data_IF_258688011982
#
_entry.id   IF_258688011982
#
_cell.length_a   1.000
_cell.length_b   1.000
_cell.length_c   1.000
_cell.angle_alpha   90.00
_cell.angle_beta   90.00
_cell.angle_gamma   90.00
#
_symmetry.space_group_name_H-M   'P 1'
#
loop_
_entity.id
_entity.type
_entity.pdbx_description
1 polymer ?
#
# COMPACT_ATOMS: atom_id res chain seq x y z
N UNK A 1 -5.74 3.76 44.28
CA UNK A 1 -4.40 3.87 43.65
C UNK A 1 -4.77 2.88 42.43
N UNK A 2 -5.77 1.82 42.66
CA UNK A 2 -5.77 1.12 41.22
C UNK A 2 -6.48 1.86 40.02
N UNK A 3 -7.01 2.64 40.18
CA UNK A 3 -7.95 3.68 39.04
C UNK A 3 -6.79 4.37 38.10
N UNK A 4 -5.67 5.08 39.14
CA UNK A 4 -4.74 5.76 38.16
C UNK A 4 -3.79 4.66 37.21
N UNK A 5 -3.56 3.68 37.77
CA UNK A 5 -3.00 2.53 36.72
C UNK A 5 -4.18 2.21 35.78
N UNK A 6 -5.63 1.74 35.65
CA UNK A 6 -6.27 1.82 34.65
C UNK A 6 -6.27 3.43 33.73
N UNK A 7 -6.11 4.24 33.65
CA UNK A 7 -6.22 5.68 33.64
C UNK A 7 -4.90 5.52 32.79
N UNK A 8 -3.46 4.92 33.35
CA UNK A 8 -2.13 5.30 33.00
C UNK A 8 -2.43 3.88 31.56
N UNK A 9 -2.73 3.09 31.62
CA UNK A 9 -2.71 1.58 30.89
C UNK A 9 -3.58 2.23 29.37
N UNK A 10 -4.78 2.86 29.64
CA UNK A 10 -5.70 3.51 28.94
C UNK A 10 -5.18 4.46 27.96
N UNK A 11 -4.03 5.63 28.58
CA UNK A 11 -3.77 6.46 27.69
C UNK A 11 -2.74 6.18 27.38
N UNK A 12 -1.69 5.27 27.53
CA UNK A 12 -0.70 4.24 26.81
C UNK A 12 -0.96 3.46 25.64
N UNK A 13 -2.63 2.98 25.73
CA UNK A 13 -2.79 2.72 24.47
C UNK A 13 -3.79 3.25 23.70
N UNK A 14 -3.93 4.24 23.89
CA UNK A 14 -4.14 5.29 22.69
C UNK A 14 -3.05 5.93 22.35
N UNK A 15 -1.98 6.05 22.95
CA UNK A 15 -0.70 6.32 21.95
C UNK A 15 -0.15 5.45 21.12
N UNK A 16 -0.38 4.37 21.57
CA UNK A 16 -0.16 3.14 20.61
C UNK A 16 -0.80 3.51 19.36
N UNK A 17 -2.12 3.84 19.59
CA UNK A 17 -2.88 3.49 18.11
C UNK A 17 -2.75 4.97 17.23
N UNK A 18 -2.24 5.82 17.96
CA UNK A 18 -2.04 7.49 17.67
C UNK A 18 -0.87 7.41 16.74
N UNK A 19 0.06 6.47 17.02
CA UNK A 19 1.47 6.64 17.01
C UNK A 19 2.02 5.14 16.36
N UNK A 20 1.15 4.42 16.07
CA UNK A 20 1.05 2.70 15.26
C UNK A 20 2.21 3.16 13.70
N UNK A 21 2.09 3.98 13.17
CA UNK A 21 2.69 4.42 12.39
C UNK A 21 4.15 4.71 12.23
N UNK A 22 4.37 5.42 13.61
CA UNK A 22 5.47 5.72 13.40
C UNK A 22 6.41 4.86 14.33
N UNK A 23 5.43 3.90 15.25
CA UNK A 23 6.18 2.63 15.57
C UNK A 23 6.69 1.63 14.80
N UNK A 24 5.41 1.29 13.70
CA UNK A 24 6.01 0.73 12.73
C UNK A 24 7.14 0.97 11.34
N UNK A 25 7.01 2.08 11.23
CA UNK A 25 8.50 2.46 10.69
C UNK A 25 10.04 2.82 11.29
N UNK A 26 9.47 2.52 12.87
CA UNK A 26 10.91 2.07 13.68
C UNK A 26 11.76 1.48 13.14
N UNK A 27 10.23 0.26 13.83
CA UNK A 27 10.97 -1.37 13.94
C UNK A 27 10.98 -2.21 12.62
N UNK A 28 9.77 -1.68 11.31
CA UNK A 28 10.10 -2.28 10.31
C UNK A 28 10.90 -1.54 8.90
N UNK A 29 11.42 -2.21 8.24
CA UNK A 29 12.61 -1.36 7.20
C UNK A 29 12.20 -2.52 6.03
N UNK A 30 12.15 -1.75 4.88
CA UNK A 30 11.86 -2.68 3.76
C UNK A 30 13.32 -2.01 2.89
N UNK A 31 13.75 -4.00 1.65
CA UNK A 31 14.98 -3.65 1.57
C UNK A 31 14.32 -3.98 0.03
N UNK A 32 14.75 -3.48 -1.09
CA UNK A 32 14.45 -3.72 -2.23
C UNK A 32 15.19 -4.41 -2.70
N UNK A 33 14.59 -5.67 -3.80
CA UNK A 33 15.36 -6.74 -4.12
C UNK A 33 14.69 -6.81 -5.50
N UNK A 34 13.58 -6.47 -5.84
CA UNK A 34 13.52 -5.91 -7.45
C UNK A 34 12.12 -5.20 -7.55
N UNK A 35 11.57 -5.05 -8.79
CA UNK A 35 10.01 -5.11 -9.67
C UNK A 35 9.38 -5.55 -10.20
N UNK A 36 8.26 -5.66 -10.27
CA UNK A 36 6.93 -6.36 -10.48
C UNK A 36 6.65 -4.83 -11.96
N UNK A 37 6.20 -6.15 -12.77
CA UNK A 37 5.35 -5.83 -13.99
C UNK A 37 4.18 -4.70 -13.99
N UNK A 38 3.98 -3.61 -14.27
CA UNK A 38 2.81 -2.92 -14.16
C UNK A 38 1.73 -3.51 -15.12
N UNK A 39 0.38 -3.28 -14.72
CA UNK A 39 -0.98 -3.88 -15.18
C UNK A 39 -1.63 -2.66 -15.83
N UNK A 40 -2.15 -2.48 -16.88
CA UNK A 40 -2.96 -1.38 -17.72
C UNK A 40 -4.21 -2.25 -17.06
N UNK A 41 -5.08 -1.06 -16.64
CA UNK A 41 -6.51 -1.26 -16.61
C UNK A 41 -7.44 -1.14 -17.52
N UNK A 42 -7.80 -2.18 -17.90
CA UNK A 42 -9.03 -2.23 -19.27
C UNK A 42 -10.27 -2.52 -18.73
N UNK A 43 -10.75 -3.02 -17.65
CA UNK A 43 -11.77 -3.72 -16.91
C UNK A 43 -12.92 -2.61 -16.87
N UNK A 44 -14.52 -2.30 -17.43
CA UNK A 44 -14.82 -0.97 -17.85
C UNK A 44 -15.70 -0.88 -15.88
N UNK A 45 -15.45 -2.04 -15.27
CA UNK A 45 -16.23 -2.55 -13.54
C UNK A 45 -15.52 -1.59 -12.71
N UNK A 46 -13.87 -1.62 -12.96
CA UNK A 46 -13.05 -0.91 -12.54
C UNK A 46 -12.71 0.53 -12.72
N UNK A 47 -12.48 0.54 -14.06
CA UNK A 47 -12.82 2.12 -14.47
C UNK A 47 -13.71 2.88 -13.74
N UNK A 48 -15.53 2.25 -13.94
CA UNK A 48 -16.09 3.00 -13.35
C UNK A 48 -15.98 3.09 -11.61
N UNK A 49 -15.34 2.34 -11.05
CA UNK A 49 -15.15 2.35 -9.75
C UNK A 49 -14.44 3.22 -9.01
N UNK A 50 -13.42 3.17 -9.99
CA UNK A 50 -12.02 4.53 -9.87
C UNK A 50 -12.50 6.28 -9.78
N UNK A 51 -13.71 6.17 -10.96
CA UNK A 51 -13.80 7.28 -11.57
C UNK A 51 -15.21 7.79 -10.27
N UNK A 52 -15.93 7.19 -10.05
CA UNK A 52 -16.99 7.43 -9.19
C UNK A 52 -16.20 7.93 -7.83
N UNK A 53 -15.18 7.08 -7.28
CA UNK A 53 -14.74 7.31 -5.87
C UNK A 53 -13.40 8.42 -6.13
N UNK A 54 -12.99 8.29 -7.72
CA UNK A 54 -12.21 10.24 -7.46
C UNK A 54 -12.83 10.68 -7.59
N UNK A 55 -13.99 10.96 -7.92
CA UNK A 55 -15.02 12.36 -8.70
C UNK A 55 -14.66 13.41 -9.41
N UNK A 56 -14.81 14.48 -9.34
CA UNK A 56 -14.35 15.65 -10.05
C UNK A 56 -13.42 16.73 -8.89
N UNK A 57 -12.25 16.73 -8.37
CA UNK A 57 -11.82 17.58 -7.19
C UNK A 57 -11.61 18.74 -8.27
N UNK A 58 -11.53 20.33 -7.62
CA UNK A 58 -11.47 21.24 -8.08
C UNK A 58 -9.75 21.59 -8.09
N UNK A 59 -9.17 21.04 -7.50
CA UNK A 59 -7.64 20.91 -7.97
C UNK A 59 -7.14 19.54 -7.61
N UNK A 60 -6.31 19.42 -8.72
CA UNK A 60 -5.92 18.08 -9.13
C UNK A 60 -3.91 17.87 -8.70
N UNK A 61 -3.82 16.67 -7.63
CA UNK A 61 -2.74 16.67 -6.49
C UNK A 61 -2.62 15.22 -6.49
N UNK A 62 -1.60 14.76 -6.33
CA UNK A 62 -0.86 13.07 -6.51
C UNK A 62 -1.55 13.21 -4.95
N UNK A 63 -1.97 13.64 -4.21
CA UNK A 63 -2.47 13.29 -2.24
C UNK A 63 -3.73 12.61 -3.11
N UNK A 64 -4.47 13.16 -4.43
CA UNK A 64 -5.81 12.69 -4.37
C UNK A 64 -5.75 11.49 -5.20
N UNK A 65 -4.87 11.60 -5.95
CA UNK A 65 -4.55 10.31 -6.29
C UNK A 65 -4.51 8.98 -5.29
N UNK A 66 -3.66 8.88 -4.39
CA UNK A 66 -2.41 8.57 -3.30
C UNK A 66 -3.93 7.67 -2.61
N UNK A 67 -4.99 8.97 -2.38
CA UNK A 67 -6.14 9.08 -0.99
C UNK A 67 -7.30 7.76 -2.07
N UNK A 68 -7.74 8.19 -3.12
CA UNK A 68 -8.23 7.67 -4.33
C UNK A 68 -8.13 6.21 -4.11
N UNK A 69 -6.91 5.95 -4.56
CA UNK A 69 -6.04 4.53 -4.75
C UNK A 69 -5.97 3.81 -3.78
N UNK A 70 -6.16 4.84 -2.69
CA UNK A 70 -6.32 3.21 -1.15
C UNK A 70 -7.85 3.23 -0.88
N UNK A 71 -8.38 4.27 -1.05
CA UNK A 71 -9.85 3.87 -0.83
C UNK A 71 -10.01 2.84 -2.16
N UNK A 72 -10.05 2.75 -3.20
CA UNK A 72 -10.73 1.50 -4.05
C UNK A 72 -10.13 0.65 -3.86
N UNK A 73 -8.81 0.90 -4.00
CA UNK A 73 -7.58 -0.44 -3.66
C UNK A 73 -8.23 -1.46 -1.57
N UNK A 74 -8.43 -0.87 -1.03
CA UNK A 74 -9.27 -0.92 0.40
C UNK A 74 -10.25 -1.24 0.74
N UNK A 75 -11.34 -0.58 -0.13
CA UNK A 75 -12.99 -1.39 -0.69
C UNK A 75 -13.11 -2.27 -1.34
N UNK A 76 -12.08 -2.56 -1.96
CA UNK A 76 -12.52 -3.91 -3.44
C UNK A 76 -11.74 -4.97 -2.44
N UNK A 77 -10.69 -5.01 -2.16
CA UNK A 77 -9.55 -6.20 -1.71
C UNK A 77 -10.18 -6.86 -0.73
N UNK A 78 -9.70 -8.17 -0.22
CA UNK A 78 -9.21 -8.61 1.26
C UNK A 78 -8.55 -9.55 1.10
N UNK A 79 -7.57 -9.70 2.16
CA UNK A 79 -6.16 -10.38 2.33
C UNK A 79 -6.94 -12.04 2.40
N UNK A 80 -6.21 -12.61 1.42
CA UNK A 80 -5.45 -14.12 1.30
C UNK A 80 -4.54 -14.56 1.13
N UNK A 81 -4.44 -15.80 2.19
CA UNK A 81 -2.85 -16.86 1.89
C UNK A 81 -3.76 -17.68 0.92
N UNK A 82 -4.52 -17.96 0.13
CA UNK A 82 -4.28 -19.12 -0.61
C UNK A 82 -4.38 -18.40 -1.62
N UNK A 83 -4.73 -19.33 -3.35
CA UNK A 83 -4.37 -18.92 -4.39
C UNK A 83 -4.72 -18.21 -4.83
N UNK A 84 -4.72 -16.78 -5.76
CA UNK A 84 -5.18 -15.48 -5.90
C UNK A 84 -4.88 -15.20 -7.10
N UNK A 85 -5.91 -14.48 -7.90
CA UNK A 85 -5.34 -13.43 -9.22
C UNK A 85 -4.83 -12.38 -8.37
N UNK A 86 -3.48 -12.06 -9.77
CA UNK A 86 -2.69 -10.55 -9.21
C UNK A 86 -3.00 -9.38 -9.99
N UNK A 87 -3.98 -9.75 -11.17
CA UNK A 87 -4.37 -9.11 -11.95
C UNK A 87 -5.59 -8.21 -11.48
N UNK A 88 -5.42 -7.05 -11.44
CA UNK A 88 -6.42 -5.73 -11.19
C UNK A 88 -7.59 -5.71 -11.81
N UNK A 89 -7.63 -6.49 -13.64
CA UNK A 89 -8.79 -6.23 -14.08
C UNK A 89 -9.61 -7.87 -14.16
N UNK A 90 -9.18 -9.13 -13.07
CA UNK A 90 -9.88 -9.72 -12.79
C UNK A 90 -10.26 -9.64 -11.10
N UNK A 91 -9.23 -9.17 -10.07
CA UNK A 91 -9.21 -8.71 -8.77
C UNK A 91 -10.93 -7.77 -8.53
N UNK A 92 -10.73 -7.06 -9.54
CA UNK A 92 -12.54 -6.16 -8.89
C UNK A 92 -13.86 -7.69 -9.15
N UNK A 93 -13.97 -8.67 -9.65
CA UNK A 93 -14.41 -9.51 -9.61
C UNK A 93 -13.89 -10.59 -8.31
N UNK A 94 -13.23 -11.06 -7.82
CA UNK A 94 -12.40 -11.94 -7.01
C UNK A 94 -12.44 -11.49 -5.67
N UNK A 95 -12.08 -10.24 -5.55
CA UNK A 95 -12.10 -9.42 -4.67
C UNK A 95 -10.91 -9.36 -3.06
N UNK A 96 -10.31 -11.00 -3.49
CA UNK A 96 -9.33 -11.49 -2.55
C UNK A 96 -8.13 -11.72 -3.23
N UNK A 97 -7.11 -11.25 -2.49
CA UNK A 97 -5.49 -11.43 -3.12
C UNK A 97 -4.53 -11.73 -1.86
N UNK A 98 -3.61 -11.53 -2.06
CA UNK A 98 -2.01 -11.44 -1.25
C UNK A 98 -1.95 -10.00 -1.47
N UNK A 99 0.01 -10.26 -0.76
CA UNK A 99 0.43 -8.06 -0.85
C UNK A 99 1.16 -8.04 -2.19
N UNK A 100 1.29 -8.98 -3.36
CA UNK A 100 1.58 -9.17 -4.87
C UNK A 100 0.12 -7.95 -5.61
N UNK A 101 -1.10 -8.65 -5.03
CA UNK A 101 -2.25 -8.51 -5.63
C UNK A 101 -2.75 -7.20 -5.06
N UNK A 102 -2.32 -6.98 -3.69
CA UNK A 102 -2.57 -5.74 -3.27
C UNK A 102 -1.65 -4.57 -3.63
N UNK A 103 -0.47 -4.71 -4.35
CA UNK A 103 0.60 -4.05 -4.46
C UNK A 103 0.07 -4.00 -6.18
N UNK A 104 -0.04 -5.04 -6.88
CA UNK A 104 -0.26 -4.29 -8.61
C UNK A 104 -1.66 -3.52 -8.80
N UNK A 105 -2.91 -3.91 -8.05
CA UNK A 105 -4.04 -3.46 -7.87
C UNK A 105 -4.05 -1.55 -7.44
N UNK A 106 -3.28 -1.57 -6.20
CA UNK A 106 -2.93 -0.49 -5.86
C UNK A 106 -1.84 0.49 -6.83
N UNK A 107 -0.96 0.19 -7.52
CA UNK A 107 0.02 1.12 -8.32
C UNK A 107 -0.86 1.16 -9.78
N UNK A 108 -1.70 0.30 -10.66
CA UNK A 108 -2.59 0.46 -11.82
C UNK A 108 -3.90 1.01 -11.26
N UNK A 109 -4.45 1.38 -10.03
CA UNK A 109 -4.97 2.85 -9.82
C UNK A 109 -4.40 4.10 -10.00
N UNK A 110 -3.18 4.12 -9.22
CA UNK A 110 -2.39 5.07 -9.13
C UNK A 110 -2.08 5.76 -10.50
N UNK A 111 -1.50 4.63 -11.88
CA UNK A 111 -1.06 4.58 -13.16
C UNK A 111 -2.17 5.23 -14.08
N UNK A 112 -3.20 4.66 -14.01
CA UNK A 112 -4.65 5.48 -14.41
C UNK A 112 -5.11 6.36 -14.37
N UNK A 113 -5.21 6.88 -13.24
CA UNK A 113 -5.24 8.24 -12.87
C UNK A 113 -4.19 9.23 -12.96
N UNK A 114 -3.06 8.51 -12.89
CA UNK A 114 -1.67 9.75 -13.45
C UNK A 114 -2.05 9.62 -15.11
N UNK A 115 -2.02 8.40 -16.02
CA UNK A 115 -2.17 8.66 -17.42
C UNK A 115 -3.38 9.71 -17.34
N UNK A 116 -4.39 9.31 -17.25
CA UNK A 116 -5.52 10.06 -17.47
C UNK A 116 -5.58 11.25 -17.30
N UNK A 117 -4.62 12.38 -16.43
CA UNK A 117 -4.63 13.24 -16.07
C UNK A 117 -3.45 14.34 -16.71
N UNK A 118 -2.72 13.32 -17.59
CA UNK A 118 -1.20 13.99 -18.10
C UNK A 118 -0.29 13.60 -17.03
N UNK A 119 -0.50 13.14 -16.16
CA UNK A 119 1.00 13.55 -15.58
C UNK A 119 2.25 12.48 -15.18
N UNK A 120 1.66 11.62 -16.65
CA UNK A 120 3.02 10.19 -16.85
C UNK A 120 4.65 11.35 -17.11
N UNK A 121 4.53 12.11 -17.50
CA UNK A 121 5.77 12.79 -16.99
C UNK A 121 6.61 13.48 -16.04
N UNK A 122 5.34 13.21 -14.89
CA UNK A 122 6.02 13.94 -13.71
C UNK A 122 6.02 13.06 -12.62
N UNK A 123 5.22 11.78 -12.70
CA UNK A 123 5.02 10.92 -11.58
C UNK A 123 5.25 9.61 -12.47
N UNK A 124 5.99 8.41 -11.98
CA UNK A 124 6.07 7.18 -11.65
C UNK A 124 5.59 6.56 -10.72
N UNK A 125 5.01 4.99 -10.91
CA UNK A 125 4.85 4.12 -10.23
C UNK A 125 4.51 2.69 -10.45
N UNK A 126 5.90 2.05 -9.23
CA UNK A 126 6.12 0.72 -9.39
C UNK A 126 5.77 -0.07 -8.32
N UNK A 127 5.34 -1.17 -8.85
CA UNK A 127 5.26 -2.17 -7.43
C UNK A 127 6.61 -2.72 -7.06
N UNK A 128 6.98 -2.70 -6.18
CA UNK A 128 8.55 -3.26 -5.88
C UNK A 128 8.20 -4.58 -4.99
N UNK A 129 9.46 -5.50 -5.15
CA UNK A 129 9.53 -6.79 -4.06
C UNK A 129 10.53 -6.29 -3.01
N UNK A 130 10.29 -6.47 -1.66
CA UNK A 130 11.04 -6.34 -0.99
C UNK A 130 11.32 -7.03 0.12
N UNK A 131 12.50 -7.26 1.19
CA UNK A 131 12.62 -8.02 2.24
C UNK A 131 12.11 -7.00 2.98
N UNK A 132 12.09 -7.93 4.40
CA UNK A 132 11.60 -7.22 5.68
C UNK A 132 12.86 -7.23 6.56
N UNK A 133 12.87 -6.70 7.27
CA UNK A 133 13.61 -6.12 8.49
C UNK A 133 13.15 -5.38 9.40
N UNK A 134 13.40 -5.92 11.15
CA UNK A 134 13.06 -6.25 12.24
C UNK A 134 14.04 -5.54 12.82
N UNK A 135 14.04 -4.34 13.23
CA UNK A 135 15.40 -3.84 14.25
C UNK A 135 16.37 -4.38 13.61
N UNK A 136 16.55 -4.08 11.69
CA UNK A 136 18.20 -4.12 11.30
C UNK A 136 18.04 -5.68 10.55
N UNK A 137 17.33 -6.78 11.81
CA UNK A 137 17.50 -7.78 11.55
C UNK A 137 16.52 -8.42 10.39
N UNK A 138 16.79 -9.72 9.55
CA UNK A 138 15.84 -10.05 8.13
C UNK A 138 15.25 -10.78 9.01
N UNK A 139 13.41 -10.74 8.65
CA UNK A 139 12.95 -11.89 9.54
C UNK A 139 12.86 -12.68 8.51
N UNK A 140 12.81 -13.05 7.35
CA UNK A 140 13.02 -14.18 6.44
C UNK A 140 14.33 -15.54 7.35
N UNK A 141 15.11 -14.97 7.86
CA UNK A 141 15.93 -15.56 8.49
C UNK A 141 15.14 -16.74 9.56
N UNK A 142 14.20 -15.86 10.13
CA UNK A 142 13.20 -16.69 10.75
C UNK A 142 11.64 -17.23 10.54
N UNK A 143 11.75 -17.34 9.10
CA UNK A 143 10.14 -17.73 8.39
C UNK A 143 10.47 -18.37 7.27
N UNK A 144 10.23 -20.25 6.95
CA UNK A 144 10.73 -20.28 6.47
C UNK A 144 8.96 -20.55 4.98
N UNK A 145 8.18 -20.05 5.35
CA UNK A 145 7.04 -20.04 4.67
C UNK A 145 7.13 -19.06 3.29
N UNK A 146 7.01 -19.83 2.21
CA UNK A 146 6.59 -19.11 1.14
C UNK A 146 6.05 -17.68 0.99
N UNK A 147 4.82 -17.52 2.34
CA UNK A 147 4.32 -16.62 2.54
C UNK A 147 5.09 -15.51 2.92
N UNK A 148 6.31 -15.71 3.82
CA UNK A 148 7.38 -14.64 4.41
C UNK A 148 8.66 -14.57 3.13
N UNK A 149 8.66 -14.77 2.04
CA UNK A 149 9.34 -15.08 1.16
C UNK A 149 10.33 -13.64 0.09
N UNK A 150 9.32 -12.87 0.49
CA UNK A 150 9.53 -11.23 -0.22
C UNK A 150 7.72 -10.40 0.08
N UNK A 151 7.84 -9.43 0.16
CA UNK A 151 6.80 -8.63 0.34
C UNK A 151 6.74 -7.21 -0.55
N UNK A 152 5.94 -7.58 -1.28
CA UNK A 152 5.30 -6.51 -2.21
C UNK A 152 4.68 -4.95 -1.92
N UNK A 153 5.26 -4.06 -2.24
CA UNK A 153 4.91 -2.83 -1.70
C UNK A 153 5.10 -1.69 -3.35
N UNK A 154 4.75 -0.43 -2.65
CA UNK A 154 4.49 0.42 -4.48
C UNK A 154 5.43 1.70 -3.84
N UNK A 155 5.56 1.79 -4.64
CA UNK A 155 6.62 3.14 -4.69
C UNK A 155 6.00 4.22 -6.49
N UNK A 156 5.91 5.70 -5.24
CA UNK A 156 5.58 6.38 -6.13
C UNK A 156 6.40 7.48 -5.99
N UNK A 157 7.12 7.68 -7.40
CA UNK A 157 8.07 8.50 -7.28
C UNK A 157 7.99 9.93 -8.25
N UNK A 158 8.26 11.28 -8.09
CA UNK A 158 8.42 12.08 -8.64
C UNK A 158 9.55 12.60 -9.63
N UNK A 159 9.56 12.18 -10.65
CA UNK A 159 10.56 11.66 -11.70
C UNK A 159 11.26 13.67 -11.54
N UNK A 160 10.91 14.16 -11.48
CA UNK A 160 11.63 15.55 -11.51
C UNK A 160 12.23 16.58 -10.66
N UNK A 161 12.10 15.91 -9.36
CA UNK A 161 12.38 16.51 -7.94
C UNK A 161 13.05 15.32 -7.15
N UNK A 162 12.50 13.40 -7.71
CA UNK A 162 13.58 12.81 -6.83
C UNK A 162 12.69 12.33 -5.49
N UNK A 163 11.74 12.94 -5.51
CA UNK A 163 10.72 12.72 -4.32
C UNK A 163 9.72 11.35 -3.87
N UNK A 164 9.90 11.06 -2.76
CA UNK A 164 9.51 9.16 -2.88
C UNK A 164 8.51 8.65 -2.22
N UNK A 165 7.79 8.56 -2.36
CA UNK A 165 6.13 8.06 -1.19
C UNK A 165 6.36 6.22 -1.66
N UNK A 166 6.40 5.60 -0.04
CA UNK A 166 6.85 4.36 0.09
C UNK A 166 5.48 3.97 0.74
N UNK A 167 4.73 2.95 -0.52
CA UNK A 167 2.89 2.58 0.36
C UNK A 167 3.02 1.09 0.53
N UNK A 168 3.16 0.69 1.17
CA UNK A 168 2.21 -0.58 1.77
C UNK A 168 1.22 -0.71 1.32
N UNK A 169 0.20 -1.06 0.54
CA UNK A 169 -1.41 -0.98 0.26
C UNK A 169 -1.83 -2.15 1.06
N UNK A 170 -1.54 -3.22 1.47
CA UNK A 170 -1.99 -4.55 2.54
C UNK A 170 -1.61 -3.98 4.21
N UNK A 171 -0.64 -3.45 4.22
CA UNK A 171 -0.33 -2.60 5.87
C UNK A 171 -1.77 -1.72 6.10
N UNK A 172 -1.69 -0.85 5.11
CA UNK A 172 -2.84 0.17 5.09
C UNK A 172 -3.75 0.03 4.96
N UNK A 173 -4.26 -1.72 4.57
CA UNK A 173 -5.27 -1.85 4.38
C UNK A 173 -5.49 -2.38 6.14
N UNK A 174 -4.90 -3.31 6.18
CA UNK A 174 -5.22 -3.88 7.70
C UNK A 174 -4.93 -2.84 9.15
N UNK A 175 -3.80 -2.34 9.28
CA UNK A 175 -3.32 -1.41 10.37
C UNK A 175 -3.67 -0.19 9.93
N UNK A 176 -4.22 0.44 9.16
CA UNK A 176 -4.54 1.21 8.74
C UNK A 176 -2.94 2.48 8.71
N UNK A 177 -1.89 2.14 8.18
CA UNK A 177 -0.73 3.03 8.08
C UNK A 177 -0.24 3.13 6.62
N UNK A 178 0.15 4.74 6.68
CA UNK A 178 -0.10 5.30 5.22
C UNK A 178 1.24 5.06 4.47
N UNK A 179 2.49 5.42 5.09
CA UNK A 179 3.56 4.88 4.57
C UNK A 179 4.46 3.73 5.27
N UNK A 180 5.60 3.28 4.95
CA UNK A 180 6.58 2.54 4.90
C UNK A 180 7.78 3.24 4.86
N UNK A 181 8.87 2.59 5.48
CA UNK A 181 10.37 2.82 5.25
C UNK A 181 11.52 2.02 4.61
N UNK A 182 12.29 2.34 3.91
CA UNK A 182 13.17 1.59 3.27
C UNK A 182 14.64 1.70 4.44
N UNK A 183 15.10 0.78 3.91
CA UNK A 183 16.35 0.66 4.85
C UNK A 183 17.77 1.37 4.13
#
# INVERSE_FOLDING_TARGET
>A
MKWRRGYIFLLFLVVIIICKGFIYRFFIKYDTVGTRKSYKITNQKLIETIENTYGNPKDFNIGNILTTSKKVTNTTLGFTYNKCDLDPNRLIQSKATNCIGYANFYASVCNYLIEKHGLSKEWNVNTHIAKLYFLNVNVHDYFESPFFKDHDFVVIEHIITGDKHYIDPSVSDYLGIDSVSIR
#
